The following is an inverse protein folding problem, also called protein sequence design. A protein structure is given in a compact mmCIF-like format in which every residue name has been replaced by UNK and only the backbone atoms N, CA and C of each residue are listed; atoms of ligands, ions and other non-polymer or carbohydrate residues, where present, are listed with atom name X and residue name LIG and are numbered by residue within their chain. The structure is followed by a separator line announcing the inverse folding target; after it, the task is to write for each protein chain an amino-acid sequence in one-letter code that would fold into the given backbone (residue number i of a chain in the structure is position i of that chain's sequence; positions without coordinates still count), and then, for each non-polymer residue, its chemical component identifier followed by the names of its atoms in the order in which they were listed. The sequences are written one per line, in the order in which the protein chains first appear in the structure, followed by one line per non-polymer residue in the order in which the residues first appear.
data_IF_569698412525
#
_entry.id   IF_569698412525
#
_cell.length_a   1.000
_cell.length_b   1.000
_cell.length_c   1.000
_cell.angle_alpha   90.00
_cell.angle_beta   90.00
_cell.angle_gamma   90.00
#
_symmetry.space_group_name_H-M   'P 1'
#
loop_
_entity.id
_entity.type
_entity.pdbx_description
1 polymer ?
#
# COMPACT_ATOMS: atom_id res chain seq x y z
N UNK A 1 56.72 58.23 11.78
CA UNK A 1 57.00 57.34 11.32
C UNK A 1 56.34 56.05 12.30
N UNK A 2 55.72 54.58 11.68
CA UNK A 2 55.59 54.56 10.39
C UNK A 2 54.29 54.06 10.56
N UNK A 3 53.85 54.18 9.37
CA UNK A 3 51.98 53.57 9.12
C UNK A 3 52.49 52.72 8.16
N UNK A 4 51.52 51.18 8.83
CA UNK A 4 51.80 50.01 8.34
C UNK A 4 50.57 50.25 6.45
N UNK A 5 51.03 49.27 5.72
CA UNK A 5 50.17 49.26 4.46
C UNK A 5 48.99 48.29 5.09
N UNK A 6 47.76 48.46 4.57
CA UNK A 6 46.55 47.86 4.13
C UNK A 6 46.88 47.50 2.68
N UNK A 7 47.33 46.25 2.55
CA UNK A 7 47.01 45.45 0.96
C UNK A 7 47.39 44.52 1.04
N UNK A 8 46.37 43.17 1.55
CA UNK A 8 46.57 41.83 1.21
C UNK A 8 45.05 41.63 1.31
N UNK A 9 43.68 42.07 1.73
CA UNK A 9 42.45 41.51 1.09
C UNK A 9 42.06 41.51 -0.41
N UNK A 10 42.66 42.11 -1.24
CA UNK A 10 41.77 41.68 -2.75
C UNK A 10 41.89 40.42 -3.23
N UNK A 11 43.50 39.83 -2.84
CA UNK A 11 44.36 38.78 -3.42
C UNK A 11 43.45 37.72 -2.48
N UNK A 12 43.25 37.81 -1.31
CA UNK A 12 42.08 36.57 -0.40
C UNK A 12 41.05 36.29 -0.88
N UNK A 13 40.35 37.23 -1.27
CA UNK A 13 38.75 37.20 -1.74
C UNK A 13 38.89 36.52 -2.96
N UNK A 14 39.50 37.22 -3.76
CA UNK A 14 39.78 36.95 -5.32
C UNK A 14 39.87 35.26 -5.60
N UNK A 15 41.21 34.60 -4.44
CA UNK A 15 41.30 33.24 -4.37
C UNK A 15 40.17 32.27 -3.89
N UNK A 16 39.29 32.90 -2.65
CA UNK A 16 37.90 31.98 -2.24
C UNK A 16 36.91 31.90 -3.23
N UNK A 17 36.89 33.32 -4.16
CA UNK A 17 35.85 33.49 -5.48
C UNK A 17 36.26 31.70 -6.18
N UNK A 18 37.62 32.07 -6.71
CA UNK A 18 38.18 30.78 -7.39
C UNK A 18 37.97 29.58 -6.51
N UNK A 19 38.31 29.03 -5.56
CA UNK A 19 38.06 28.01 -4.80
C UNK A 19 36.32 27.49 -4.97
N UNK A 20 35.54 28.74 -4.20
CA UNK A 20 34.26 28.11 -4.69
C UNK A 20 33.36 27.65 -5.87
N UNK A 21 33.75 28.41 -7.12
CA UNK A 21 33.62 27.95 -8.34
C UNK A 21 33.94 27.12 -8.87
N UNK A 22 35.51 26.81 -8.43
CA UNK A 22 35.86 25.15 -8.77
C UNK A 22 35.28 24.34 -8.10
N UNK A 23 34.66 24.34 -6.53
CA UNK A 23 33.65 23.09 -5.96
C UNK A 23 32.35 23.38 -6.42
N UNK A 24 31.94 24.29 -6.70
CA UNK A 24 30.82 24.20 -7.21
C UNK A 24 31.01 23.41 -8.91
N UNK A 25 31.94 23.71 -9.58
CA UNK A 25 32.05 22.85 -10.74
C UNK A 25 32.29 21.56 -10.85
N UNK A 26 33.34 21.07 -9.16
CA UNK A 26 33.35 19.78 -9.00
C UNK A 26 32.05 19.01 -8.69
N UNK A 27 30.85 20.12 -8.02
CA UNK A 27 29.91 19.17 -8.13
C UNK A 27 29.19 19.22 -8.56
N UNK A 28 28.74 19.76 -10.02
CA UNK A 28 28.08 19.59 -11.34
C UNK A 28 28.75 18.66 -11.95
N UNK A 29 29.74 18.12 -11.98
CA UNK A 29 30.84 16.67 -12.46
C UNK A 29 30.17 15.70 -12.10
N UNK A 30 29.61 15.74 -10.52
CA UNK A 30 29.32 14.64 -9.81
C UNK A 30 27.44 14.10 -9.75
N UNK A 31 26.94 15.10 -10.76
CA UNK A 31 25.60 15.21 -11.06
C UNK A 31 25.54 13.78 -12.75
N UNK A 32 25.61 12.96 -11.93
CA UNK A 32 25.51 11.44 -12.71
C UNK A 32 24.13 11.45 -13.42
N UNK A 33 23.59 11.80 -14.30
CA UNK A 33 22.23 11.39 -14.67
C UNK A 33 21.74 10.24 -14.32
N UNK A 34 21.12 10.46 -13.01
CA UNK A 34 20.09 9.15 -12.18
C UNK A 34 19.65 8.86 -12.94
N UNK A 35 19.58 7.75 -14.05
CA UNK A 35 18.85 6.98 -14.63
C UNK A 35 18.07 6.07 -13.79
N UNK A 36 16.64 6.93 -12.98
CA UNK A 36 15.78 6.38 -12.51
C UNK A 36 14.84 5.58 -13.66
N UNK A 37 15.28 4.26 -13.40
CA UNK A 37 14.45 3.40 -14.93
C UNK A 37 12.96 3.79 -14.27
N UNK A 38 12.53 5.03 -14.57
CA UNK A 38 10.70 4.99 -14.34
C UNK A 38 10.16 4.14 -14.67
N UNK A 39 10.78 2.63 -14.46
CA UNK A 39 9.56 1.74 -14.84
C UNK A 39 7.81 1.63 -14.16
N UNK A 40 7.33 2.39 -14.90
CA UNK A 40 5.81 2.44 -14.66
C UNK A 40 4.65 1.38 -13.99
N UNK A 41 5.75 0.17 -14.12
CA UNK A 41 5.16 -0.69 -13.67
C UNK A 41 6.40 -1.80 -12.85
N UNK A 42 7.07 -1.14 -12.26
CA UNK A 42 8.22 -1.51 -11.89
C UNK A 42 7.71 -2.08 -10.14
N UNK A 43 6.79 -3.01 -9.71
CA UNK A 43 6.77 -3.10 -8.65
C UNK A 43 7.76 -3.71 -7.86
N UNK A 44 8.00 -3.32 -6.56
CA UNK A 44 9.50 -4.20 -6.13
C UNK A 44 8.62 -4.80 -4.91
N UNK A 45 9.10 -6.49 -5.20
CA UNK A 45 8.96 -7.61 -4.45
C UNK A 45 9.20 -7.37 -2.91
N UNK A 46 8.05 -7.04 -2.12
CA UNK A 46 8.30 -7.40 -0.66
C UNK A 46 6.84 -7.93 0.32
N UNK A 47 6.56 -7.48 1.24
CA UNK A 47 6.29 -8.43 2.63
C UNK A 47 5.30 -7.33 2.41
N UNK A 48 3.96 -7.86 3.12
CA UNK A 48 3.16 -7.18 3.57
C UNK A 48 2.49 -8.60 5.29
N UNK A 49 2.11 -7.24 6.13
CA UNK A 49 0.96 -8.43 7.25
C UNK A 49 0.16 -6.91 7.53
N UNK A 50 -0.65 -7.73 8.41
CA UNK A 50 -1.76 -6.53 9.04
C UNK A 50 -1.91 -6.14 10.05
N UNK A 51 -2.78 -5.32 10.73
CA UNK A 51 -2.33 -4.56 12.10
C UNK A 51 -3.60 -5.28 12.70
N UNK A 52 -3.12 -6.04 14.09
CA UNK A 52 -3.99 -6.58 15.55
C UNK A 52 -5.48 -6.26 15.14
N UNK A 53 -5.89 -4.99 14.81
CA UNK A 53 -6.79 -4.17 15.17
C UNK A 53 -7.60 -3.90 13.87
N UNK A 54 -6.90 -4.59 12.98
CA UNK A 54 -7.60 -3.58 11.72
C UNK A 54 -8.83 -3.52 11.12
N UNK A 55 -10.01 -4.72 11.44
CA UNK A 55 -10.87 -4.63 11.44
C UNK A 55 -11.96 -3.04 11.75
N UNK A 56 -10.60 -2.29 12.34
CA UNK A 56 -11.57 -0.81 12.27
C UNK A 56 -11.15 0.58 11.76
N UNK A 57 -10.64 0.25 10.68
CA UNK A 57 -10.15 0.80 9.13
C UNK A 57 -8.26 1.08 9.80
N UNK A 58 -7.89 0.54 10.83
CA UNK A 58 -6.34 0.86 11.26
C UNK A 58 -6.11 1.49 12.61
N UNK A 59 -5.08 1.79 12.98
CA UNK A 59 -4.24 2.70 14.11
C UNK A 59 -5.34 4.26 14.03
N UNK A 60 -5.70 4.61 15.28
CA UNK A 60 -6.59 6.06 14.99
C UNK A 60 -5.33 7.12 15.76
N UNK A 61 -4.43 5.77 16.30
CA UNK A 61 -3.00 6.89 17.30
C UNK A 61 -2.03 6.57 16.44
N UNK A 62 -1.45 6.50 14.51
CA UNK A 62 -0.35 6.64 13.99
C UNK A 62 0.93 7.61 14.17
N UNK A 63 2.01 7.14 14.20
CA UNK A 63 3.16 8.17 14.30
C UNK A 63 3.54 9.24 13.59
N UNK A 64 2.53 9.10 12.47
CA UNK A 64 2.50 10.36 11.79
C UNK A 64 1.25 11.31 12.27
N UNK A 65 0.76 11.36 13.67
CA UNK A 65 0.08 12.52 14.09
C UNK A 65 -1.05 12.79 13.69
N UNK A 66 -1.99 11.52 12.38
CA UNK A 66 -3.09 12.20 12.19
C UNK A 66 -4.20 12.14 13.09
N UNK A 67 -4.04 11.35 14.03
CA UNK A 67 -5.54 11.39 15.49
C UNK A 67 -6.31 10.32 14.27
N UNK A 68 -7.32 10.14 14.73
CA UNK A 68 -8.81 9.48 14.04
C UNK A 68 -8.79 9.83 12.58
N UNK A 69 -8.18 10.96 12.39
CA UNK A 69 -8.05 11.09 10.83
C UNK A 69 -7.57 9.66 9.94
N UNK A 70 -6.44 9.75 11.03
CA UNK A 70 -5.23 9.00 10.41
C UNK A 70 -5.83 7.44 9.62
N UNK A 71 -6.94 6.95 10.43
CA UNK A 71 -7.28 5.58 10.18
C UNK A 71 -8.60 5.66 9.16
N UNK A 72 -9.05 6.49 8.94
CA UNK A 72 -10.21 7.08 8.10
C UNK A 72 -9.57 7.44 6.65
N UNK A 73 -8.21 8.14 6.18
CA UNK A 73 -7.80 8.66 5.17
C UNK A 73 -8.17 7.79 3.57
N UNK A 74 -8.01 8.02 2.81
CA UNK A 74 -8.38 7.37 2.04
C UNK A 74 -9.32 6.25 1.66
N UNK A 75 -10.26 6.39 2.66
CA UNK A 75 -11.76 5.12 2.81
C UNK A 75 -11.11 4.03 3.90
N UNK A 76 -10.14 4.27 4.53
CA UNK A 76 -9.56 3.36 5.45
C UNK A 76 -7.97 2.81 4.83
N UNK A 77 -7.08 2.65 3.96
CA UNK A 77 -6.53 2.21 2.82
C UNK A 77 -5.00 2.84 3.70
N UNK A 78 -4.71 2.38 4.32
CA UNK A 78 -4.13 3.33 5.33
C UNK A 78 -2.60 1.69 5.80
N UNK A 79 -1.37 2.18 6.12
CA UNK A 79 -0.32 1.09 6.42
C UNK A 79 0.36 2.27 7.32
N UNK A 80 1.18 1.06 8.27
CA UNK A 80 2.58 1.28 8.52
C UNK A 80 3.59 0.84 7.96
N UNK A 81 4.77 1.85 7.93
CA UNK A 81 6.32 1.48 7.11
C UNK A 81 7.42 1.72 8.05
N UNK A 82 8.28 0.58 8.08
CA UNK A 82 9.39 1.31 8.93
C UNK A 82 10.48 1.88 7.75
N UNK A 83 10.76 1.47 6.88
CA UNK A 83 11.87 1.89 6.25
C UNK A 83 10.81 3.45 4.81
N UNK A 84 9.83 3.02 5.28
CA UNK A 84 9.38 3.96 3.96
C UNK A 84 8.94 5.45 4.74
N UNK A 85 8.58 5.07 6.14
CA UNK A 85 8.74 6.17 7.02
C UNK A 85 9.11 7.02 7.37
N UNK A 86 10.26 6.78 7.45
CA UNK A 86 11.80 7.80 7.18
C UNK A 86 11.43 9.08 8.04
N UNK A 87 11.61 8.24 9.17
CA UNK A 87 11.40 8.97 10.23
C UNK A 87 10.44 10.48 10.28
N UNK A 88 9.32 10.14 9.93
CA UNK A 88 8.02 10.91 9.57
C UNK A 88 8.05 11.64 8.28
N UNK A 89 9.04 11.63 7.19
CA UNK A 89 8.97 12.39 5.92
C UNK A 89 7.85 11.33 5.07
N UNK A 90 7.96 10.25 5.35
CA UNK A 90 7.26 9.52 4.41
C UNK A 90 5.72 9.37 4.59
N UNK A 91 5.15 10.30 5.61
CA UNK A 91 3.90 10.73 6.29
C UNK A 91 2.74 11.04 5.26
N UNK A 92 1.87 10.46 4.82
CA UNK A 92 0.74 10.79 4.02
C UNK A 92 1.48 10.23 2.72
N UNK A 93 2.72 9.58 2.25
CA UNK A 93 2.53 8.65 1.02
C UNK A 93 2.06 8.41 1.06
N UNK A 94 1.88 7.95 -0.66
CA UNK A 94 1.10 6.79 -1.12
C UNK A 94 1.62 5.80 -1.85
N UNK A 95 1.32 4.42 -1.90
CA UNK A 95 1.72 3.21 -2.82
C UNK A 95 1.02 2.38 -3.18
N UNK A 96 1.47 2.49 -4.42
CA UNK A 96 0.42 1.11 -5.14
C UNK A 96 0.90 -0.41 -4.50
N UNK A 97 0.26 -1.16 -4.13
CA UNK A 97 0.40 -2.36 -3.55
C UNK A 97 -0.72 -3.26 -4.05
N UNK A 98 0.60 -4.26 -4.79
CA UNK A 98 -0.50 -5.29 -5.56
C UNK A 98 -0.07 -7.01 -4.93
N UNK A 99 -0.90 -7.81 -5.16
CA UNK A 99 -0.64 -8.97 -4.14
C UNK A 99 -0.06 -10.05 -5.29
N UNK A 100 0.95 -10.74 -5.15
CA UNK A 100 1.32 -11.71 -6.28
C UNK A 100 0.41 -12.84 -6.82
N UNK A 101 0.09 -13.72 -6.01
CA UNK A 101 -0.47 -14.49 -5.67
C UNK A 101 -2.26 -14.15 -6.23
N UNK A 102 -2.80 -14.58 -7.40
CA UNK A 102 -3.71 -14.49 -7.75
C UNK A 102 -5.11 -15.15 -7.62
N UNK A 103 -4.12 -16.46 -6.95
CA UNK A 103 -5.31 -17.45 -6.42
C UNK A 103 -6.01 -16.41 -4.95
N UNK A 104 -5.06 -15.98 -4.21
CA UNK A 104 -5.75 -14.50 -3.30
C UNK A 104 -6.05 -13.47 -3.59
N UNK A 105 -5.91 -12.85 -4.78
CA UNK A 105 -5.72 -11.29 -4.58
C UNK A 105 -6.13 -10.77 -6.26
N UNK A 106 -7.08 -9.71 -6.64
CA UNK A 106 -7.20 -9.28 -7.48
C UNK A 106 -5.90 -8.91 -7.92
N UNK A 107 -6.01 -8.59 -9.09
CA UNK A 107 -4.30 -8.11 -10.16
C UNK A 107 -4.34 -6.34 -10.10
N UNK A 108 -5.51 -5.68 -10.19
CA UNK A 108 -5.62 -4.41 -9.47
C UNK A 108 -5.12 -3.56 -8.95
N UNK A 109 -4.81 -4.10 -7.72
CA UNK A 109 -4.23 -3.80 -6.46
C UNK A 109 -4.54 -2.51 -6.01
N UNK A 110 -3.68 -1.88 -4.51
CA UNK A 110 -4.54 -1.13 -3.74
C UNK A 110 -3.51 0.97 -4.02
N UNK A 111 -3.87 1.56 -3.53
CA UNK A 111 -3.02 2.80 -3.11
C UNK A 111 -3.21 2.78 -1.34
N UNK A 112 -2.07 2.44 -0.56
CA UNK A 112 -2.14 2.57 0.57
C UNK A 112 -1.28 3.31 1.39
N UNK A 113 -2.06 4.89 2.25
CA UNK A 113 -1.17 5.68 2.67
C UNK A 113 -0.41 5.12 4.07
N UNK A 114 0.71 5.55 3.98
CA UNK A 114 1.16 5.74 5.20
C UNK A 114 0.97 6.29 6.58
N UNK A 115 0.59 5.74 7.44
CA UNK A 115 0.39 6.84 8.32
C UNK A 115 0.57 6.82 9.81
N UNK A 116 1.51 5.47 9.86
CA UNK A 116 2.01 5.04 11.20
C UNK A 116 3.52 4.78 10.62
N UNK A 117 3.99 4.30 12.54
CA UNK A 117 5.47 3.68 11.83
C UNK A 117 5.55 2.15 12.53
N UNK A 118 5.65 1.16 11.38
CA UNK A 118 5.86 -0.22 12.36
C UNK A 118 6.96 -1.05 11.79
N UNK A 119 7.21 -2.10 12.35
CA UNK A 119 8.26 -3.06 11.58
C UNK A 119 7.55 -4.43 11.82
N UNK A 120 7.68 -5.30 11.18
CA UNK A 120 7.84 -6.72 11.51
C UNK A 120 8.91 -7.97 10.81
N UNK A 121 9.05 -8.85 10.53
CA UNK A 121 10.71 -9.96 10.41
C UNK A 121 10.36 -9.76 8.90
N UNK A 122 11.02 -8.78 7.89
CA UNK A 122 10.95 -8.56 6.32
C UNK A 122 9.87 -8.05 5.53
N UNK A 123 9.37 -7.46 6.70
CA UNK A 123 7.85 -6.58 6.44
C UNK A 123 8.01 -5.13 5.87
N UNK A 124 8.06 -4.36 4.51
CA UNK A 124 7.82 -3.33 4.21
C UNK A 124 6.52 -2.64 4.70
N UNK A 125 5.43 -2.95 4.92
CA UNK A 125 3.97 -2.89 5.11
C UNK A 125 3.14 -3.37 6.28
N UNK A 126 2.62 -2.83 7.18
CA UNK A 126 1.59 -3.35 7.89
C UNK A 126 0.27 -2.78 7.58
N UNK A 127 -0.62 -3.50 6.85
CA UNK A 127 -2.02 -3.06 6.25
C UNK A 127 -3.35 -3.13 6.84
N UNK A 128 -4.40 -2.03 6.44
CA UNK A 128 -5.46 -2.85 7.10
C UNK A 128 -6.21 -3.21 6.40
N UNK A 129 -7.39 -3.63 7.02
CA UNK A 129 -8.19 -4.82 6.49
C UNK A 129 -8.62 -4.31 4.82
N UNK A 130 -9.22 -2.96 5.01
CA UNK A 130 -9.71 -2.33 3.82
C UNK A 130 -8.31 -2.30 2.83
N UNK A 131 -6.89 -2.22 2.92
CA UNK A 131 -6.00 -2.60 2.43
C UNK A 131 -5.67 -4.13 1.82
N UNK A 132 -6.22 -4.74 2.98
CA UNK A 132 -6.27 -6.26 2.31
C UNK A 132 -7.45 -6.79 1.60
N UNK A 133 -8.45 -6.30 1.93
CA UNK A 133 -9.99 -6.31 0.98
C UNK A 133 -10.08 -6.67 -0.69
N UNK A 134 -8.71 -6.75 -1.11
CA UNK A 134 -8.28 -6.69 -2.59
C UNK A 134 -8.00 -8.44 -2.70
N UNK A 135 -8.26 -9.16 -1.76
CA UNK A 135 -8.44 -10.53 -1.64
C UNK A 135 -9.70 -11.37 -2.41
N UNK A 136 -9.37 -12.27 -3.05
CA UNK A 136 -10.53 -13.06 -3.32
C UNK A 136 -11.04 -13.91 -2.31
N UNK A 137 -11.78 -13.63 -1.48
CA UNK A 137 -11.46 -14.17 -0.12
C UNK A 137 -12.09 -16.04 -0.51
N UNK A 138 -11.40 -16.98 -0.03
CA UNK A 138 -11.99 -17.79 -0.03
C UNK A 138 -12.51 -17.82 1.32
N UNK A 139 -14.19 -18.91 1.25
CA UNK A 139 -14.85 -19.70 2.34
C UNK A 139 -14.27 -20.64 2.54
N UNK A 140 -14.20 -20.84 3.89
CA UNK A 140 -14.71 -21.90 4.31
C UNK A 140 -15.39 -22.66 4.71
N UNK A 141 -16.02 -24.26 4.39
CA UNK A 141 -16.99 -24.80 4.25
C UNK A 141 -17.38 -25.37 5.77
N UNK A 142 -18.31 -24.82 6.65
CA UNK A 142 -18.48 -24.82 7.87
C UNK A 142 -19.29 -25.84 7.97
N UNK A 143 -20.38 -26.24 7.15
CA UNK A 143 -21.68 -27.21 7.21
C UNK A 143 -21.97 -27.51 5.87
N UNK A 144 -22.51 -28.77 6.23
CA UNK A 144 -23.81 -28.91 4.50
C UNK A 144 -23.43 -27.82 3.54
N UNK A 145 -24.48 -27.10 3.05
CA UNK A 145 -23.87 -25.86 1.66
C UNK A 145 -23.60 -24.79 2.59
N UNK A 146 -23.06 -24.47 3.67
CA UNK A 146 -23.01 -23.03 4.38
C UNK A 146 -21.34 -23.39 4.08
N UNK A 147 -21.18 -21.84 4.02
CA UNK A 147 -19.68 -21.54 3.08
C UNK A 147 -19.36 -20.10 4.70
N UNK A 148 -17.94 -19.74 4.75
CA UNK A 148 -17.88 -18.57 5.96
C UNK A 148 -16.97 -18.04 6.14
N UNK A 149 -16.61 -16.90 6.47
CA UNK A 149 -15.33 -16.36 6.50
C UNK A 149 -15.76 -15.16 7.24
N UNK A 150 -14.49 -14.87 8.11
CA UNK A 150 -14.08 -14.06 8.85
C UNK A 150 -13.31 -12.60 8.57
N UNK A 151 -14.49 -11.82 9.07
CA UNK A 151 -14.68 -9.95 8.55
C UNK A 151 -14.91 -10.73 6.97
N UNK A 152 -15.98 -10.42 6.29
CA UNK A 152 -16.20 -10.11 5.06
C UNK A 152 -16.09 -8.89 4.58
N UNK A 153 -15.89 -8.90 3.13
CA UNK A 153 -15.37 -7.35 2.83
C UNK A 153 -16.82 -6.31 3.27
N UNK A 154 -16.25 -5.04 3.09
CA UNK A 154 -17.57 -4.21 3.16
C UNK A 154 -18.18 -3.44 1.84
N UNK A 155 -17.45 -3.75 0.88
CA UNK A 155 -17.81 -3.64 -0.73
C UNK A 155 -19.18 -4.44 -0.71
N UNK A 156 -19.61 -4.20 -1.99
CA UNK A 156 -20.65 -5.09 -2.56
C UNK A 156 -19.81 -6.39 -2.87
N UNK A 157 -20.68 -7.68 -2.30
CA UNK A 157 -20.04 -8.86 -2.82
C UNK A 157 -19.89 -9.67 -3.86
N UNK A 158 -19.25 -10.07 -4.49
CA UNK A 158 -19.03 -10.67 -5.43
C UNK A 158 -18.60 -12.65 -4.69
N UNK A 159 -19.66 -12.99 -5.01
CA UNK A 159 -19.19 -14.85 -4.82
C UNK A 159 -18.92 -15.33 -6.07
N UNK A 160 -17.81 -16.36 -6.25
CA UNK A 160 -17.98 -17.81 -6.93
C UNK A 160 -17.91 -18.87 -6.57
N UNK A 161 -19.14 -19.58 -7.18
CA UNK A 161 -19.21 -21.09 -6.73
C UNK A 161 -18.32 -22.14 -7.40
N UNK A 162 -17.85 -23.46 -7.46
CA UNK A 162 -17.24 -23.85 -7.81
C UNK A 162 -18.51 -25.82 -7.85
N UNK A 163 -18.55 -26.11 -8.84
CA UNK A 163 -19.58 -26.73 -9.15
C UNK A 163 -19.21 -28.27 -9.78
N UNK A 164 -19.09 -29.77 -8.93
CA UNK A 164 -18.48 -30.47 -9.81
C UNK A 164 -19.67 -31.20 -10.50
N UNK A 165 -19.54 -31.94 -11.43
CA UNK A 165 -20.31 -32.79 -12.24
C UNK A 165 -20.15 -34.13 -11.53
N UNK A 166 -20.48 -35.29 -12.10
CA UNK A 166 -20.72 -36.54 -11.67
C UNK A 166 -19.36 -37.46 -11.69
N UNK A 167 -19.00 -36.43 -12.30
CA UNK A 167 -17.21 -37.54 -13.46
C UNK A 167 -16.03 -36.62 -12.42
N UNK A 168 -16.56 -35.86 -11.81
CA UNK A 168 -15.29 -34.74 -10.98
C UNK A 168 -14.92 -33.62 -11.52
N UNK A 169 -15.24 -33.04 -12.40
CA UNK A 169 -14.86 -32.05 -13.28
C UNK A 169 -15.54 -30.86 -12.14
N UNK A 170 -14.74 -29.67 -12.16
CA UNK A 170 -15.28 -28.74 -11.50
C UNK A 170 -15.36 -27.64 -12.77
N UNK A 171 -16.39 -26.67 -12.10
CA UNK A 171 -16.97 -25.42 -13.63
C UNK A 171 -17.01 -24.62 -12.25
N UNK A 172 -16.56 -23.56 -12.16
CA UNK A 172 -16.25 -22.08 -11.63
C UNK A 172 -17.81 -21.48 -12.55
N UNK A 173 -18.55 -20.85 -11.56
CA UNK A 173 -19.91 -20.02 -12.01
C UNK A 173 -20.02 -18.84 -11.18
N UNK A 174 -20.04 -17.62 -11.63
CA UNK A 174 -19.92 -16.14 -11.11
C UNK A 174 -21.22 -16.00 -11.26
N UNK A 175 -21.97 -15.30 -10.02
CA UNK A 175 -23.09 -14.44 -10.14
C UNK A 175 -23.22 -13.71 -10.85
N UNK A 176 -24.50 -13.32 -11.75
CA UNK A 176 -25.11 -12.17 -12.57
C UNK A 176 -24.77 -10.85 -11.62
N UNK A 177 -25.61 -11.54 -10.44
CA UNK A 177 -25.96 -10.07 -9.22
C UNK A 177 -24.81 -10.01 -8.47
N UNK A 178 -24.38 -8.90 -7.85
CA UNK A 178 -23.51 -9.01 -6.68
C UNK A 178 -24.66 -8.96 -5.29
N UNK A 179 -24.32 -9.34 -4.46
CA UNK A 179 -24.72 -8.84 -2.61
C UNK A 179 -24.18 -7.81 -2.73
N UNK A 180 -25.36 -7.02 -2.48
CA UNK A 180 -25.47 -5.58 -2.11
C UNK A 180 -24.58 -5.10 -0.93
N UNK A 181 -23.99 -3.72 -1.03
CA UNK A 181 -23.46 -2.96 0.51
C UNK A 181 -23.78 -3.39 1.82
N UNK A 182 -25.45 -3.15 1.90
CA UNK A 182 -25.82 -3.00 2.81
C UNK A 182 -26.43 -4.09 2.98
N UNK A 183 -26.26 -5.94 3.10
CA UNK A 183 -26.45 -6.67 3.15
C UNK A 183 -26.58 -6.93 5.07
N UNK A 184 -27.62 -7.40 5.29
CA UNK A 184 -27.47 -8.10 6.37
C UNK A 184 -27.57 -9.31 6.46
N UNK A 185 -27.24 -10.23 8.16
CA UNK A 185 -26.88 -11.76 8.36
C UNK A 185 -28.50 -12.20 8.14
N UNK A 186 -28.76 -13.47 7.85
CA UNK A 186 -30.15 -13.76 7.46
C UNK A 186 -30.61 -13.77 6.74
N UNK A 187 -30.19 -12.39 5.80
CA UNK A 187 -31.61 -12.00 4.23
C UNK A 187 -30.93 -13.06 2.94
N UNK A 188 -31.92 -13.24 2.49
CA UNK A 188 -32.06 -14.04 0.76
C UNK A 188 -31.42 -12.64 -0.38
N UNK A 189 -30.44 -13.15 -0.82
CA UNK A 189 -30.31 -12.11 -2.10
C UNK A 189 -30.04 -13.29 -3.17
N UNK A 190 -30.73 -12.98 -4.66
CA UNK A 190 -30.72 -13.86 -5.28
C UNK A 190 -29.81 -13.03 -6.34
N UNK A 191 -28.96 -14.26 -6.34
CA UNK A 191 -27.55 -14.28 -7.46
C UNK A 191 -27.65 -14.41 -8.87
N UNK A 192 -29.08 -14.45 -9.77
CA UNK A 192 -29.54 -14.34 -10.84
C UNK A 192 -29.14 -15.57 -11.54
N UNK A 193 -28.29 -16.34 -11.07
CA UNK A 193 -27.58 -18.21 -11.47
C UNK A 193 -28.46 -18.86 -11.11
N UNK A 194 -29.29 -19.79 -12.47
CA UNK A 194 -29.43 -21.07 -12.86
C UNK A 194 -28.56 -21.93 -12.99
N UNK A 195 -28.62 -22.99 -12.35
CA UNK A 195 -27.71 -24.45 -12.60
C UNK A 195 -28.79 -24.88 -13.46
N UNK A 196 -28.66 -25.57 -14.67
CA UNK A 196 -29.17 -26.28 -15.22
C UNK A 196 -28.57 -27.89 -14.63
N UNK A 197 -29.06 -28.89 -13.92
CA UNK A 197 -28.81 -29.75 -13.53
C UNK A 197 -28.99 -30.84 -14.65
#
# INVERSE_FOLDING_TARGET
MPFLPFARLPYFLASFVFFFNFLVAICLLFERPGNAATCTDCFIQSRATHYPNSDDKGTETGSCGYGTFGATINGGHVSAASQLYRNGVGCGACYQVRCTNSYYCSDKGVTAVITDHGASDRTDFILSRRTQNYVRKLLDRSYGAVWTTVAPPSRPLSVRMLLSDENGNGKWVVPVNNIPENWKPGDIYDSGVQVMA
#
